data_IF_662513592474
#
_entry.id   IF_662513592474
#
_cell.length_a   1.000
_cell.length_b   1.000
_cell.length_c   1.000
_cell.angle_alpha   90.00
_cell.angle_beta   90.00
_cell.angle_gamma   90.00
#
_symmetry.space_group_name_H-M   'P 1'
#
loop_
_entity.id
_entity.type
_entity.pdbx_description
1 polymer ?
#
# COMPACT_ATOMS: atom_id res chain seq x y z
N UNK A 1 32.16 -33.90 6.94
CA UNK A 1 31.64 -32.91 7.01
C UNK A 1 30.30 -32.63 5.72
N UNK A 2 29.23 -32.93 6.61
CA UNK A 2 27.91 -32.59 5.69
C UNK A 2 27.15 -31.94 6.39
N UNK A 3 27.42 -30.55 6.29
CA UNK A 3 26.69 -29.59 6.73
C UNK A 3 25.09 -29.47 5.96
N UNK A 4 24.19 -30.16 7.00
CA UNK A 4 22.49 -29.90 6.78
C UNK A 4 22.26 -28.29 6.61
N UNK A 5 21.82 -28.26 5.30
CA UNK A 5 21.22 -26.82 5.28
C UNK A 5 20.18 -26.57 6.52
N UNK A 6 19.93 -25.86 7.65
CA UNK A 6 18.85 -25.66 8.44
C UNK A 6 17.83 -25.30 7.25
N UNK A 7 16.48 -25.51 7.87
CA UNK A 7 15.26 -25.07 6.96
C UNK A 7 15.61 -23.15 7.29
N UNK A 8 15.07 -22.80 6.87
CA UNK A 8 15.33 -21.40 6.41
C UNK A 8 14.24 -20.44 7.28
N UNK A 9 14.71 -20.10 8.42
CA UNK A 9 14.24 -20.04 9.57
C UNK A 9 12.77 -18.82 9.31
N UNK A 10 11.17 -19.14 9.14
CA UNK A 10 10.73 -17.89 9.06
C UNK A 10 10.69 -17.18 9.54
N UNK A 11 10.97 -15.79 9.13
CA UNK A 11 11.44 -14.49 9.34
C UNK A 11 10.09 -13.85 9.61
N UNK A 12 9.11 -14.40 9.98
CA UNK A 12 7.90 -13.81 10.11
C UNK A 12 7.10 -13.94 11.88
N UNK A 13 7.38 -13.16 12.29
CA UNK A 13 7.45 -12.92 13.83
C UNK A 13 6.00 -13.23 14.47
N UNK A 14 4.79 -13.14 14.00
CA UNK A 14 3.36 -13.64 13.73
C UNK A 14 2.65 -14.65 13.48
N UNK A 15 2.59 -14.09 11.88
CA UNK A 15 1.44 -14.64 11.10
C UNK A 15 2.18 -15.54 9.98
N UNK A 16 1.50 -16.30 9.47
CA UNK A 16 2.07 -17.35 7.99
C UNK A 16 2.23 -16.13 6.84
N UNK A 17 3.21 -16.67 6.19
CA UNK A 17 3.46 -16.03 4.75
C UNK A 17 2.41 -16.20 4.12
N UNK A 18 1.58 -17.45 3.94
CA UNK A 18 0.70 -17.68 2.99
C UNK A 18 -0.46 -16.98 3.14
N UNK A 19 -1.22 -16.43 4.50
CA UNK A 19 -1.78 -16.10 5.17
C UNK A 19 -1.63 -14.35 4.64
N UNK A 20 -0.26 -13.87 4.31
CA UNK A 20 0.01 -12.44 4.40
C UNK A 20 -0.14 -12.37 2.43
N UNK A 21 0.20 -13.43 1.76
CA UNK A 21 -0.20 -13.39 0.43
C UNK A 21 -1.34 -13.39 -0.18
N UNK A 22 -2.12 -14.30 0.76
CA UNK A 22 -3.54 -14.13 0.33
C UNK A 22 -4.41 -12.36 0.89
N UNK A 23 -3.63 -12.16 1.55
CA UNK A 23 -4.45 -10.17 2.00
C UNK A 23 -4.12 -9.54 0.66
N UNK A 24 -2.65 -9.54 0.23
CA UNK A 24 -2.48 -8.98 -0.96
C UNK A 24 -2.84 -9.64 -2.46
N UNK A 25 -3.56 -10.11 -2.21
CA UNK A 25 -4.34 -11.06 -3.50
C UNK A 25 -5.54 -10.60 -3.67
N UNK A 26 -6.36 -10.20 -1.75
CA UNK A 26 -7.69 -10.39 -2.21
C UNK A 26 -7.86 -8.45 -2.28
N UNK A 27 -6.62 -7.44 -1.52
CA UNK A 27 -6.04 -6.06 -1.83
C UNK A 27 -5.92 -5.98 -3.32
N UNK A 28 -5.53 -6.77 -4.39
CA UNK A 28 -5.32 -6.70 -5.79
C UNK A 28 -7.00 -6.44 -6.46
N UNK A 29 -7.30 -8.00 -5.75
CA UNK A 29 -8.30 -8.32 -6.70
C UNK A 29 -9.60 -6.70 -6.26
N UNK A 30 -9.63 -6.52 -5.71
CA UNK A 30 -10.41 -5.56 -4.87
C UNK A 30 -10.26 -4.34 -5.78
N UNK A 31 -9.01 -3.70 -5.96
CA UNK A 31 -7.88 -2.97 -6.65
C UNK A 31 -8.49 -2.86 -7.89
N UNK A 32 -8.33 -4.35 -8.84
CA UNK A 32 -8.35 -4.42 -10.16
C UNK A 32 -10.31 -3.93 -10.42
N UNK A 33 -10.89 -4.87 -9.33
CA UNK A 33 -12.29 -4.68 -9.46
C UNK A 33 -12.81 -3.34 -9.52
N UNK A 34 -12.29 -2.19 -9.27
CA UNK A 34 -12.66 -1.17 -8.65
C UNK A 34 -11.86 -0.05 -9.59
N UNK A 35 -11.12 -0.47 -10.40
CA UNK A 35 -10.61 -0.15 -11.56
C UNK A 35 -10.18 -0.56 -12.59
N UNK A 36 -11.32 -0.32 -13.30
CA UNK A 36 -11.05 -1.26 -14.54
C UNK A 36 -10.43 -0.92 -15.86
N UNK A 37 -9.02 0.13 -15.91
CA UNK A 37 -8.60 0.73 -16.95
C UNK A 37 -7.25 0.16 -16.03
N UNK A 38 -6.67 -0.18 -14.85
CA UNK A 38 -5.89 -0.54 -14.40
C UNK A 38 -5.96 -2.44 -14.29
N UNK A 39 -7.63 -2.83 -14.43
CA UNK A 39 -7.62 -4.11 -14.79
C UNK A 39 -6.78 -4.83 -16.06
N UNK A 40 -7.44 -3.58 -17.29
CA UNK A 40 -7.16 -3.75 -18.47
C UNK A 40 -6.10 -4.16 -18.70
N UNK A 41 -4.88 -3.01 -17.91
CA UNK A 41 -3.61 -3.15 -18.22
C UNK A 41 -2.79 -4.29 -17.62
N UNK A 42 -3.62 -4.70 -16.33
CA UNK A 42 -2.81 -5.83 -15.82
C UNK A 42 -2.96 -7.21 -16.46
N UNK A 43 -4.29 -7.38 -17.09
CA UNK A 43 -4.64 -8.48 -18.12
C UNK A 43 -3.69 -8.13 -19.49
N UNK A 44 -3.47 -7.32 -20.19
CA UNK A 44 -2.67 -7.31 -20.78
C UNK A 44 -1.30 -7.54 -20.51
N UNK A 45 -0.89 -6.86 -19.61
CA UNK A 45 0.57 -7.10 -19.28
C UNK A 45 0.97 -8.74 -18.74
N UNK A 46 0.07 -9.66 -18.38
CA UNK A 46 -0.21 -10.63 -17.68
C UNK A 46 -0.05 -11.81 -18.93
N UNK A 47 -0.74 -11.70 -20.17
CA UNK A 47 -1.12 -12.03 -21.51
C UNK A 47 0.86 -11.85 -22.13
N UNK A 48 1.36 -10.83 -21.84
CA UNK A 48 2.27 -10.85 -22.47
C UNK A 48 3.80 -11.61 -22.20
N UNK A 49 3.74 -11.51 -20.60
CA UNK A 49 5.10 -11.78 -20.05
C UNK A 49 4.57 -13.23 -19.45
N UNK A 50 4.06 -13.89 -20.04
CA UNK A 50 3.47 -15.17 -19.49
C UNK A 50 2.98 -15.42 -18.10
N UNK A 51 2.40 -14.69 -17.73
CA UNK A 51 2.15 -14.24 -16.14
C UNK A 51 2.91 -13.88 -15.15
N UNK A 52 4.61 -13.66 -15.76
CA UNK A 52 5.60 -13.64 -14.77
C UNK A 52 5.34 -11.69 -14.25
N UNK A 53 4.52 -11.33 -13.78
CA UNK A 53 4.38 -10.44 -12.81
C UNK A 53 5.22 -10.57 -11.36
N UNK A 54 5.58 -9.39 -11.09
CA UNK A 54 6.42 -9.19 -9.60
C UNK A 54 5.80 -7.60 -9.46
N UNK A 55 5.36 -7.14 -8.23
CA UNK A 55 4.91 -6.37 -7.75
C UNK A 55 5.87 -5.57 -6.50
N UNK A 56 6.53 -4.15 -7.19
CA UNK A 56 7.03 -3.43 -6.52
C UNK A 56 6.68 -2.77 -5.51
N UNK A 57 5.81 -2.90 -5.14
CA UNK A 57 5.05 -1.89 -4.07
C UNK A 57 3.42 -1.65 -4.30
N UNK A 58 3.21 -1.88 -2.62
CA UNK A 58 1.60 -1.87 -2.56
C UNK A 58 1.92 0.12 -2.31
N UNK A 59 1.20 1.22 -2.64
CA UNK A 59 0.78 2.44 -1.80
C UNK A 59 -0.35 2.44 -1.05
N UNK A 60 -0.51 3.13 0.19
CA UNK A 60 -1.52 3.27 0.87
C UNK A 60 -1.83 4.55 1.20
N UNK A 61 -2.68 5.25 1.34
CA UNK A 61 -3.32 6.80 1.89
C UNK A 61 -3.97 6.53 3.51
N UNK A 62 -3.36 7.12 4.01
CA UNK A 62 -4.23 7.05 5.58
C UNK A 62 -4.54 8.74 6.34
N UNK A 63 -5.36 8.92 7.35
CA UNK A 63 -5.06 9.81 8.35
C UNK A 63 -3.97 9.78 9.47
N UNK A 64 -3.50 10.97 9.79
CA UNK A 64 -3.33 11.32 10.97
C UNK A 64 -3.77 11.76 11.57
N UNK A 65 -4.09 10.50 12.66
CA UNK A 65 -5.52 10.54 14.02
C UNK A 65 -5.05 8.97 14.65
N UNK A 66 -5.70 9.17 15.81
CA UNK A 66 -5.41 8.35 16.66
C UNK A 66 -6.36 7.19 15.89
N UNK A 67 -5.93 5.94 15.69
CA UNK A 67 -6.13 4.68 15.00
C UNK A 67 -6.59 4.98 13.30
N UNK A 68 -6.40 5.85 12.98
CA UNK A 68 -6.40 5.80 11.42
C UNK A 68 -4.87 5.97 10.80
N UNK A 69 -4.11 6.29 11.03
CA UNK A 69 -2.67 6.83 10.87
C UNK A 69 -1.78 5.69 10.22
N UNK A 70 -0.32 6.00 9.51
CA UNK A 70 0.55 5.10 9.63
C UNK A 70 0.50 3.58 10.06
N UNK A 71 0.74 3.95 11.84
CA UNK A 71 0.82 3.48 12.85
C UNK A 71 -0.31 2.20 13.13
N UNK A 72 -1.79 3.12 12.47
CA UNK A 72 -2.64 2.00 12.78
C UNK A 72 -2.79 0.82 11.52
N UNK A 73 -2.34 1.33 9.97
CA UNK A 73 -2.26 -0.01 9.34
C UNK A 73 -1.33 -0.83 9.14
N UNK A 74 0.19 0.09 9.72
CA UNK A 74 1.43 -0.78 9.21
C UNK A 74 1.97 -1.63 10.48
N UNK A 75 1.10 -1.77 11.44
CA UNK A 75 0.99 -2.90 12.64
C UNK A 75 0.70 -3.78 12.30
N UNK A 76 -0.05 -4.26 11.25
CA UNK A 76 -0.58 -5.44 10.50
C UNK A 76 0.57 -5.82 9.76
N UNK A 77 1.37 -5.21 9.29
CA UNK A 77 2.24 -5.84 8.36
C UNK A 77 3.39 -6.20 8.97
N UNK A 78 3.81 -5.12 10.11
CA UNK A 78 4.76 -5.55 10.78
C UNK A 78 4.54 -6.71 11.85
N UNK A 79 4.00 -7.38 11.98
CA UNK A 79 3.38 -8.32 12.69
C UNK A 79 4.19 -10.06 11.85
N UNK A 80 3.98 -9.18 10.08
CA UNK A 80 4.62 -9.93 9.41
C UNK A 80 5.58 -9.70 8.91
N UNK A 81 6.48 -9.25 9.66
CA UNK A 81 8.41 -9.00 10.23
C UNK A 81 8.34 -7.82 8.62
N UNK A 82 7.43 -7.27 7.95
CA UNK A 82 7.82 -5.69 7.56
C UNK A 82 8.20 -4.98 8.75
N UNK A 83 9.60 -3.88 7.72
CA UNK A 83 10.06 -2.69 8.73
C UNK A 83 10.03 -1.88 8.46
N UNK A 84 10.57 -0.62 8.66
CA UNK A 84 10.10 0.83 8.36
C UNK A 84 11.88 0.72 7.59
N UNK A 85 11.54 1.52 6.27
CA UNK A 85 12.73 1.80 5.25
C UNK A 85 13.22 3.12 5.06
N UNK A 86 12.46 3.60 5.83
CA UNK A 86 12.38 5.46 6.00
C UNK A 86 11.66 6.13 5.64
N UNK A 87 11.49 7.60 5.63
CA UNK A 87 10.44 8.45 5.11
C UNK A 87 10.48 9.51 5.17
N UNK A 88 9.40 10.84 4.25
CA UNK A 88 9.45 11.63 3.50
C UNK A 88 8.45 13.11 4.30
N UNK A 89 8.22 13.71 4.45
CA UNK A 89 7.46 14.87 5.05
C UNK A 89 7.21 15.85 3.72
N UNK A 90 6.29 16.50 3.53
CA UNK A 90 6.03 17.15 2.40
C UNK A 90 4.79 18.38 3.35
N UNK A 91 5.84 19.44 3.87
CA UNK A 91 5.19 20.33 4.95
C UNK A 91 4.03 21.08 4.25
N UNK A 92 3.97 21.34 2.69
CA UNK A 92 3.16 22.64 2.06
C UNK A 92 2.26 21.48 1.59
N UNK A 93 2.12 20.14 1.50
CA UNK A 93 0.69 19.64 1.36
C UNK A 93 0.48 18.85 2.94
N UNK A 94 1.17 19.47 3.81
CA UNK A 94 0.36 18.65 5.07
C UNK A 94 0.37 17.11 4.98
N UNK A 95 1.49 16.30 4.17
CA UNK A 95 1.56 14.55 4.02
C UNK A 95 2.89 14.41 5.01
N UNK A 96 2.77 13.34 5.23
CA UNK A 96 3.72 12.21 5.36
C UNK A 96 4.21 11.21 4.74
N UNK A 97 5.00 10.46 3.97
CA UNK A 97 4.97 9.43 3.74
C UNK A 97 5.96 8.41 4.69
N UNK A 98 5.72 6.67 4.63
CA UNK A 98 6.29 6.13 5.25
C UNK A 98 6.73 5.17 4.03
N UNK A 99 7.90 4.14 3.98
CA UNK A 99 7.75 3.11 2.89
C UNK A 99 8.22 2.15 4.06
N UNK A 100 8.40 0.52 3.93
CA UNK A 100 8.76 -0.45 4.47
C UNK A 100 9.05 -1.59 3.82
N UNK A 101 10.05 -2.33 3.80
CA UNK A 101 10.66 -3.15 3.56
C UNK A 101 10.07 -4.51 4.29
N UNK A 102 9.88 -5.45 2.46
CA UNK A 102 9.33 -7.27 3.44
C UNK A 102 10.08 -7.53 3.93
N UNK A 103 9.94 -8.79 4.62
CA UNK A 103 10.40 -9.86 5.39
C UNK A 103 11.26 -10.26 4.43
N UNK A 104 12.45 -11.44 4.47
CA UNK A 104 13.23 -12.03 3.85
C UNK A 104 12.29 -13.41 3.21
N UNK A 105 11.86 -13.60 2.12
CA UNK A 105 10.91 -15.17 1.75
C UNK A 105 11.89 -15.71 0.73
N UNK A 106 11.58 -17.04 0.90
CA UNK A 106 12.30 -17.78 -0.14
C UNK A 106 11.35 -18.02 -1.55
N UNK A 107 12.47 -17.61 -2.55
CA UNK A 107 11.34 -16.95 -3.77
C UNK A 107 11.94 -18.58 -4.89
N UNK A 108 11.02 -19.41 -5.36
CA UNK A 108 12.11 -20.02 -6.43
C UNK A 108 12.42 -19.14 -7.23
N UNK A 109 13.51 -19.81 -8.56
CA UNK A 109 14.00 -18.99 -9.52
C UNK A 109 12.84 -18.67 -10.85
N UNK A 110 11.37 -19.47 -10.98
CA UNK A 110 10.75 -18.97 -11.82
C UNK A 110 9.61 -18.51 -10.75
N UNK A 111 9.82 -18.37 -9.69
CA UNK A 111 8.56 -17.56 -8.11
C UNK A 111 8.21 -16.54 -9.23
N UNK A 112 6.97 -16.15 -9.11
CA UNK A 112 6.52 -14.45 -9.61
C UNK A 112 4.59 -14.68 -8.98
N UNK A 113 3.72 -13.75 -9.30
CA UNK A 113 3.23 -13.32 -8.65
C UNK A 113 3.02 -12.76 -7.17
N UNK A 114 1.68 -13.12 -6.38
CA UNK A 114 1.78 -12.75 -5.51
C UNK A 114 1.73 -13.81 -4.42
N UNK A 115 1.50 -15.06 -5.15
CA UNK A 115 1.69 -16.60 -4.62
C UNK A 115 3.28 -17.07 -4.45
N UNK A 116 3.94 -16.77 -5.55
CA UNK A 116 5.33 -17.18 -5.48
C UNK A 116 6.37 -16.20 -5.70
N UNK A 117 6.61 -15.19 -5.97
CA UNK A 117 7.04 -14.13 -6.06
C UNK A 117 7.78 -13.55 -4.73
N UNK A 118 8.74 -12.25 -4.90
CA UNK A 118 9.26 -11.88 -3.75
C UNK A 118 8.07 -10.75 -3.48
N UNK A 119 7.54 -10.74 -1.93
CA UNK A 119 6.55 -9.99 -1.24
C UNK A 119 6.87 -8.04 -1.26
N UNK A 120 5.77 -7.68 -1.91
CA UNK A 120 5.76 -5.99 -2.33
C UNK A 120 6.67 -5.26 -0.93
N UNK A 121 6.93 -4.12 -1.57
CA UNK A 121 7.58 -3.01 -0.39
C UNK A 121 6.32 -2.44 0.06
N UNK A 122 5.72 -1.80 0.76
CA UNK A 122 4.55 -0.77 1.39
C UNK A 122 5.54 0.42 1.44
N UNK A 123 4.14 1.82 0.84
CA UNK A 123 4.40 3.21 1.10
C UNK A 123 3.34 3.22 0.90
N UNK A 124 3.10 3.89 2.42
CA UNK A 124 2.25 4.68 3.21
C UNK A 124 1.46 6.12 3.44
N UNK A 125 1.06 6.87 3.11
CA UNK A 125 0.92 8.35 3.04
C UNK A 125 0.03 8.48 4.40
N UNK A 126 0.36 9.70 5.10
CA UNK A 126 -1.01 9.86 6.08
C UNK A 126 -0.95 11.55 5.15
N UNK A 127 -2.28 12.13 5.47
CA UNK A 127 -2.43 13.55 5.85
C UNK A 127 -2.13 13.85 7.21
N UNK A 128 -2.08 14.93 7.63
CA UNK A 128 -1.37 15.46 8.69
C UNK A 128 -2.85 16.56 9.12
N UNK A 129 -3.55 15.99 9.87
CA UNK A 129 -5.26 15.99 10.57
C UNK A 129 -5.42 17.75 10.74
N UNK A 130 -4.64 18.01 11.68
CA UNK A 130 -4.03 18.76 12.66
C UNK A 130 -3.56 20.12 11.84
N UNK A 131 -2.50 19.86 10.68
CA UNK A 131 -2.66 20.88 9.55
C UNK A 131 -3.85 21.50 9.02
N UNK A 132 -4.76 20.54 9.11
CA UNK A 132 -5.92 20.82 8.17
C UNK A 132 -6.72 22.37 8.90
N UNK A 133 -7.47 23.06 8.24
CA UNK A 133 -8.56 24.19 8.51
C UNK A 133 -9.69 23.82 9.48
N UNK A 134 -10.46 24.07 10.44
CA UNK A 134 -11.04 24.08 11.55
C UNK A 134 -12.18 23.43 11.29
N UNK A 135 -12.34 23.50 9.82
CA UNK A 135 -13.92 23.25 9.64
C UNK A 135 -13.24 21.63 8.81
N UNK A 136 -12.70 21.64 8.12
CA UNK A 136 -11.91 20.28 7.54
C UNK A 136 -11.97 19.40 8.85
N UNK A 137 -11.19 19.70 9.99
CA UNK A 137 -10.87 18.78 10.81
C UNK A 137 -12.03 18.28 11.83
N UNK A 138 -13.02 19.20 11.59
CA UNK A 138 -14.81 18.99 12.07
C UNK A 138 -15.16 17.98 11.29
N UNK A 139 -15.48 18.17 9.91
CA UNK A 139 -15.65 17.33 8.82
C UNK A 139 -14.69 15.85 9.25
N UNK A 140 -13.82 15.85 9.30
CA UNK A 140 -12.85 14.42 9.34
C UNK A 140 -13.51 13.66 10.79
N UNK A 141 -13.30 14.34 11.72
CA UNK A 141 -13.91 14.23 12.76
C UNK A 141 -15.18 13.31 13.30
N UNK A 142 -16.20 14.04 12.70
CA UNK A 142 -17.54 13.86 12.47
C UNK A 142 -17.70 12.06 11.77
N UNK A 143 -16.32 11.88 10.88
CA UNK A 143 -16.79 10.09 10.56
C UNK A 143 -16.04 9.40 10.82
N UNK A 144 -14.67 9.95 11.78
CA UNK A 144 -14.13 9.13 12.83
C UNK A 144 -14.93 8.20 13.62
N UNK A 145 -14.44 7.03 13.93
CA UNK A 145 -15.07 6.03 14.84
C UNK A 145 -14.05 5.38 15.73
N UNK A 146 -14.38 5.54 16.91
CA UNK A 146 -13.68 4.58 17.67
C UNK A 146 -12.89 2.98 17.03
N UNK A 147 -11.43 3.13 17.05
CA UNK A 147 -10.90 1.64 16.86
C UNK A 147 -10.78 1.60 15.43
N UNK A 148 -11.07 2.25 14.27
CA UNK A 148 -12.02 2.22 13.08
C UNK A 148 -10.43 1.72 12.08
N UNK A 149 -8.81 2.12 12.49
CA UNK A 149 -8.13 1.51 11.34
C UNK A 149 -7.47 -0.19 12.29
N UNK A 150 -7.69 -0.55 12.85
CA UNK A 150 -7.80 -2.50 13.38
C UNK A 150 -8.43 -2.98 12.21
N UNK A 151 -9.54 -2.32 11.50
CA UNK A 151 -10.37 -2.29 10.52
C UNK A 151 -9.63 -2.38 8.83
N UNK A 152 -8.74 -1.40 8.78
CA UNK A 152 -8.10 -0.93 7.85
C UNK A 152 -7.54 -1.74 6.65
N UNK A 153 -7.25 -3.15 7.46
CA UNK A 153 -6.38 -4.03 6.32
C UNK A 153 -7.40 -4.77 5.75
N UNK A 154 -8.89 -5.26 6.84
CA UNK A 154 -10.17 -5.69 6.35
C UNK A 154 -10.70 -5.32 5.56
N UNK A 155 -10.74 -4.09 5.09
CA UNK A 155 -11.61 -2.89 4.72
C UNK A 155 -10.56 -2.94 3.44
N UNK A 156 -9.33 -2.89 3.05
CA UNK A 156 -8.64 -2.95 2.07
C UNK A 156 -8.72 -3.95 1.33
N UNK A 157 -9.26 -5.25 1.97
CA UNK A 157 -9.25 -6.49 1.06
C UNK A 157 -10.61 -6.63 0.67
N UNK A 158 -11.48 -6.24 1.26
CA UNK A 158 -13.15 -6.14 1.43
C UNK A 158 -13.53 -4.89 0.26
N UNK A 159 -12.62 -3.83 -0.10
CA UNK A 159 -12.92 -2.75 -0.49
C UNK A 159 -14.15 -2.19 0.42
N UNK A 160 -14.21 -2.20 1.36
CA UNK A 160 -15.46 -1.56 2.03
C UNK A 160 -14.49 -0.69 3.15
N UNK A 161 -15.27 0.71 3.24
CA UNK A 161 -15.52 1.80 4.35
C UNK A 161 -15.40 1.67 5.74
N UNK A 162 -14.30 2.06 6.19
CA UNK A 162 -14.43 2.11 7.65
C UNK A 162 -15.28 2.92 8.71
N UNK A 163 -15.62 4.29 7.55
CA UNK A 163 -17.25 5.03 8.18
C UNK A 163 -17.76 5.30 7.50
N UNK A 164 -18.87 5.83 7.79
CA UNK A 164 -19.99 6.47 6.70
C UNK A 164 -19.99 6.92 6.11
N UNK A 165 -20.60 6.89 4.75
CA UNK A 165 -20.57 7.47 3.60
C UNK A 165 -20.69 9.13 3.74
N UNK A 166 -19.68 9.97 3.57
CA UNK A 166 -20.28 11.44 3.66
C UNK A 166 -21.27 11.95 2.95
N UNK A 167 -21.43 13.00 3.22
CA UNK A 167 -22.57 14.35 2.59
C UNK A 167 -21.82 14.26 1.58
N UNK A 168 -22.55 15.24 0.62
CA UNK A 168 -22.11 15.95 -0.98
C UNK A 168 -21.33 17.12 -0.23
N UNK A 169 -21.90 17.76 0.43
CA UNK A 169 -21.58 18.95 1.20
C UNK A 169 -20.50 18.81 1.87
N UNK A 170 -19.96 17.74 2.87
CA UNK A 170 -19.10 17.65 3.63
C UNK A 170 -17.64 17.47 2.29
N UNK A 171 -18.32 16.28 1.59
CA UNK A 171 -17.08 16.32 0.70
C UNK A 171 -16.61 17.30 -0.19
N UNK A 172 -17.49 18.39 -0.78
CA UNK A 172 -16.93 19.26 -1.83
C UNK A 172 -16.58 20.48 -0.60
N UNK A 173 -16.54 20.20 0.99
CA UNK A 173 -15.45 20.80 1.70
C UNK A 173 -14.22 20.55 1.68
N UNK A 174 -14.32 19.05 1.80
CA UNK A 174 -13.31 19.05 1.80
C UNK A 174 -12.00 18.97 0.78
N UNK A 175 -12.78 18.33 -0.79
CA UNK A 175 -12.64 18.68 -1.96
C UNK A 175 -11.90 20.51 -2.23
N UNK A 176 -12.36 21.30 -1.87
CA UNK A 176 -11.24 22.54 -1.72
C UNK A 176 -10.43 22.75 -1.26
N UNK A 177 -9.68 21.97 -0.19
CA UNK A 177 -8.46 22.12 0.30
C UNK A 177 -7.67 21.07 -0.74
N UNK A 178 -7.94 20.17 -1.55
CA UNK A 178 -7.01 19.55 -2.30
C UNK A 178 -6.76 19.77 -3.58
N UNK A 179 -7.41 20.75 -3.71
CA UNK A 179 -6.88 22.03 -5.56
C UNK A 179 -5.47 22.69 -4.92
N UNK A 180 -4.84 22.30 -3.79
CA UNK A 180 -3.17 23.44 -3.49
C UNK A 180 -2.88 22.27 -3.27
N UNK A 181 -2.77 20.94 -3.87
CA UNK A 181 -2.20 19.71 -3.61
C UNK A 181 -1.30 19.44 -5.09
N UNK A 182 -0.36 20.18 -5.60
CA UNK A 182 0.16 19.71 -6.92
C UNK A 182 1.35 18.20 -6.35
N UNK A 183 1.06 17.46 -6.70
CA UNK A 183 1.78 16.20 -7.19
C UNK A 183 1.70 15.95 -8.46
N UNK A 184 2.66 15.42 -9.82
CA UNK A 184 2.08 15.07 -11.49
C UNK A 184 1.37 13.89 -11.14
N UNK A 185 0.82 13.76 -10.73
CA UNK A 185 -0.40 12.46 -10.58
C UNK A 185 -1.99 13.38 -10.45
N UNK A 186 -2.76 13.83 -11.21
CA UNK A 186 -3.72 14.35 -11.48
C UNK A 186 -4.29 14.42 -10.10
N UNK A 187 -5.18 16.31 -10.12
CA UNK A 187 -5.40 16.44 -8.69
C UNK A 187 -6.83 16.25 -8.55
N UNK A 188 -7.39 14.93 -9.16
CA UNK A 188 -8.88 14.53 -8.44
C UNK A 188 -8.81 13.52 -7.19
N UNK A 189 -7.40 13.49 -6.78
CA UNK A 189 -7.40 12.54 -6.14
C UNK A 189 -7.13 12.30 -4.36
N UNK A 190 -7.11 13.39 -3.73
CA UNK A 190 -7.65 13.30 -2.49
C UNK A 190 -9.10 13.20 -2.34
N UNK A 191 -9.96 14.00 -3.34
CA UNK A 191 -11.48 13.75 -3.22
C UNK A 191 -12.26 12.79 -3.86
N UNK A 192 -11.49 11.77 -4.58
CA UNK A 192 -11.82 10.48 -4.92
C UNK A 192 -11.47 9.54 -4.08
N UNK A 193 -10.83 9.62 -2.90
CA UNK A 193 -10.10 8.56 -2.05
C UNK A 193 -10.65 8.87 -1.30
N UNK A 194 -11.37 10.23 -0.05
CA UNK A 194 -12.43 9.93 0.55
C UNK A 194 -13.72 9.11 1.08
N UNK A 195 -14.08 8.64 -0.48
CA UNK A 195 -14.71 7.20 -0.57
C UNK A 195 -14.04 5.93 -0.79
N UNK A 196 -12.52 6.44 -0.92
CA UNK A 196 -11.56 5.10 -1.23
C UNK A 196 -10.82 4.88 -0.66
N UNK A 197 -10.54 4.67 0.41
CA UNK A 197 -9.39 4.37 1.06
C UNK A 197 -8.53 3.44 -0.18
N UNK A 198 -7.73 3.62 -0.83
CA UNK A 198 -8.02 3.01 -2.39
C UNK A 198 -6.11 3.78 -2.37
N UNK A 199 -5.20 2.07 -1.97
CA UNK A 199 -3.99 1.64 -2.66
C UNK A 199 -4.00 2.04 -3.96
N UNK A 200 -2.59 2.56 -4.12
CA UNK A 200 -2.33 2.20 -5.30
C UNK A 200 -1.40 1.26 -5.71
N UNK A 201 -1.68 0.15 -6.68
CA UNK A 201 -0.84 -1.00 -6.50
C UNK A 201 0.70 -0.27 -8.40
N UNK A 202 1.70 -0.05 -8.07
CA UNK A 202 2.37 -0.14 -8.78
C UNK A 202 3.12 -1.13 -9.54
N UNK A 203 2.91 -1.43 -10.83
CA UNK A 203 3.52 -2.64 -11.25
C UNK A 203 4.53 -2.33 -12.14
N UNK A 204 5.77 -3.17 -11.80
CA UNK A 204 7.05 -2.96 -12.07
C UNK A 204 7.23 -4.49 -12.79
N UNK A 205 7.78 -4.17 -13.94
CA UNK A 205 8.86 -5.27 -14.80
C UNK A 205 9.94 -5.62 -14.51
N UNK A 206 10.01 -5.89 -12.73
CA UNK A 206 11.51 -6.35 -12.10
C UNK A 206 11.01 -7.97 -12.75
N UNK A 207 12.06 -8.29 -13.48
CA UNK A 207 12.39 -10.06 -13.79
C UNK A 207 12.69 -10.64 -12.50
N UNK A 208 11.34 -11.15 -12.07
CA UNK A 208 11.71 -12.10 -10.73
C UNK A 208 12.87 -13.25 -11.40
N UNK A 209 14.44 -12.68 -10.91
CA UNK A 209 15.22 -13.54 -11.02
C UNK A 209 15.87 -13.83 -12.53
N UNK A 210 16.83 -13.30 -12.89
CA UNK A 210 18.05 -13.81 -13.16
C UNK A 210 19.51 -13.09 -12.65
N UNK A 211 19.91 -13.53 -11.68
CA UNK A 211 21.32 -12.93 -11.51
C UNK A 211 22.06 -13.75 -12.56
N UNK A 212 22.02 -12.98 -13.89
CA UNK A 212 23.61 -13.11 -14.11
C UNK A 212 24.76 -12.19 -13.93
N UNK A 213 25.62 -12.92 -13.00
CA UNK A 213 27.08 -12.86 -12.75
C UNK A 213 27.48 -10.94 -12.91
N UNK A 214 27.47 -10.47 -11.71
CA UNK A 214 28.45 -9.59 -11.55
C UNK A 214 28.83 -8.42 -12.40
N UNK A 215 27.55 -7.43 -11.31
CA UNK A 215 27.93 -5.95 -12.51
C UNK A 215 26.48 -5.26 -11.68
N UNK A 216 27.13 -4.97 -10.64
CA UNK A 216 26.83 -3.35 -9.70
C UNK A 216 25.92 -2.57 -10.67
N UNK A 217 25.06 -2.28 -10.85
CA UNK A 217 24.37 -1.41 -11.33
C UNK A 217 23.43 -0.08 -10.27
N UNK A 218 24.43 1.11 -10.18
CA UNK A 218 23.69 1.74 -8.76
C UNK A 218 22.34 2.51 -9.34
N UNK A 219 21.66 3.06 -8.86
CA UNK A 219 20.77 3.86 -7.85
C UNK A 219 19.90 4.47 -9.29
N UNK A 220 18.19 3.96 -8.91
CA UNK A 220 17.23 5.15 -9.13
C UNK A 220 16.54 5.47 -8.36
N UNK A 221 17.09 6.22 -7.52
CA UNK A 221 15.77 7.07 -6.46
C UNK A 221 14.23 6.97 -6.70
N UNK A 222 13.57 7.50 -5.98
CA UNK A 222 11.92 7.66 -6.58
C UNK A 222 11.15 7.53 -7.21
#
# INVERSE_FOLDING_TARGET
MGSFDLPHSSSFKGGSEIFLRNVFENILKTYLRKNPTAKTIWELVQSMDNEKICYDHFTFRTLKVDGYGIDSLSSFFMDYGYKIGGGLDFPKKKLRVLWFSPPDVHVPSDGHGLGNGPLPRLVIAEVLVDELSPESQGIIRKYLKPEGGKQAVLSSTLGSLIWEKPTWTDFEQLAKYSGYINFPINNHIFIDKFYKFFYSIRFRKMFCGSTKNGQSTKNGSF
#
